data_IF_824730990430
#
_entry.id   IF_824730990430
#
_cell.length_a   1.000
_cell.length_b   1.000
_cell.length_c   1.000
_cell.angle_alpha   90.00
_cell.angle_beta   90.00
_cell.angle_gamma   90.00
#
_symmetry.space_group_name_H-M   'P 1'
#
loop_
_entity.id
_entity.type
_entity.pdbx_description
1 polymer ?
#
# COMPACT_ATOMS: atom_id res chain seq x y z
N UNK A 1 -25.63 1.67 18.38
CA UNK A 1 -24.53 1.86 18.05
C UNK A 1 -25.11 3.03 17.27
N UNK A 2 -24.76 4.57 16.95
CA UNK A 2 -25.35 6.03 17.04
C UNK A 2 -24.99 5.80 15.50
N UNK A 3 -25.25 6.96 14.74
CA UNK A 3 -25.24 7.22 13.44
C UNK A 3 -23.85 8.14 13.06
N UNK A 4 -22.97 8.34 13.78
CA UNK A 4 -21.50 8.53 13.66
C UNK A 4 -20.81 7.50 13.97
N UNK A 5 -20.97 6.56 14.70
CA UNK A 5 -20.21 5.39 14.52
C UNK A 5 -20.64 4.22 13.35
N UNK A 6 -21.62 4.59 13.01
CA UNK A 6 -21.80 3.42 12.09
C UNK A 6 -20.82 4.58 10.59
N UNK A 7 -21.20 5.51 10.59
CA UNK A 7 -20.52 6.37 9.46
C UNK A 7 -18.96 6.20 9.53
N UNK A 8 -18.28 6.16 10.62
CA UNK A 8 -17.35 6.01 11.31
C UNK A 8 -16.70 4.42 10.36
N UNK A 9 -17.50 3.27 11.12
CA UNK A 9 -17.49 2.02 10.59
C UNK A 9 -17.69 1.92 9.36
N UNK A 10 -18.38 2.53 8.50
CA UNK A 10 -18.35 2.26 6.47
C UNK A 10 -17.42 2.70 6.18
N UNK A 11 -16.92 4.25 6.58
CA UNK A 11 -15.46 4.62 6.21
C UNK A 11 -14.54 3.67 6.79
N UNK A 12 -13.88 3.20 7.28
CA UNK A 12 -13.25 2.25 8.09
C UNK A 12 -13.19 1.01 7.29
N UNK A 13 -13.83 0.57 6.85
CA UNK A 13 -14.24 -0.68 5.80
C UNK A 13 -13.95 -0.74 4.39
N UNK A 14 -14.16 1.01 3.86
CA UNK A 14 -14.49 1.33 2.88
C UNK A 14 -12.70 1.14 2.51
N UNK A 15 -11.87 2.53 3.43
CA UNK A 15 -10.04 2.46 3.31
C UNK A 15 -10.16 0.89 3.27
N UNK A 16 -9.61 0.12 4.45
CA UNK A 16 -9.64 -1.39 4.59
C UNK A 16 -9.60 -1.93 3.10
N UNK A 17 -10.59 -1.77 2.86
CA UNK A 17 -11.21 -2.54 1.29
C UNK A 17 -10.32 -2.08 0.21
N UNK A 18 -9.78 -0.68 0.54
CA UNK A 18 -9.59 0.27 -0.67
C UNK A 18 -7.71 0.08 -1.11
N UNK A 19 -7.33 -0.32 0.37
CA UNK A 19 -6.01 -0.37 0.83
C UNK A 19 -5.50 -2.10 0.84
N UNK A 20 -5.96 -2.52 0.43
CA UNK A 20 -6.44 -3.80 0.59
C UNK A 20 -5.72 -5.07 -1.42
N UNK A 21 -6.20 -3.50 -2.07
CA UNK A 21 -5.86 -3.79 -3.34
C UNK A 21 -4.36 -2.83 -3.68
N UNK A 22 -3.62 -3.01 -2.52
CA UNK A 22 -1.97 -2.12 -2.67
C UNK A 22 -1.61 -3.82 -3.44
N UNK A 23 -0.20 -3.52 -3.72
CA UNK A 23 0.95 -4.14 -4.48
C UNK A 23 1.42 -4.58 -3.26
N UNK A 24 1.86 -5.17 -2.01
CA UNK A 24 2.55 -5.35 -0.64
C UNK A 24 4.05 -6.43 -0.92
N UNK A 25 3.89 -6.94 -1.87
CA UNK A 25 4.68 -7.83 -2.46
C UNK A 25 6.27 -7.26 -2.78
N UNK A 26 5.49 -5.48 -3.47
CA UNK A 26 6.89 -5.24 -3.91
C UNK A 26 7.77 -4.82 -2.58
N UNK A 27 7.91 -4.61 -1.45
CA UNK A 27 8.44 -4.50 -0.38
C UNK A 27 9.25 -5.02 -0.09
N UNK A 28 8.58 -6.88 0.63
CA UNK A 28 8.79 -7.93 1.53
C UNK A 28 9.89 -8.96 0.77
N UNK A 29 9.42 -9.53 -0.57
CA UNK A 29 10.64 -10.42 -0.96
C UNK A 29 10.35 -10.45 -3.13
N UNK A 30 11.05 -10.34 -3.69
CA UNK A 30 11.53 -10.88 -4.49
C UNK A 30 10.87 -10.85 -6.06
N UNK A 31 9.98 -10.09 -6.01
CA UNK A 31 10.10 -9.09 -7.30
C UNK A 31 11.18 -7.52 -7.23
N UNK A 32 12.49 -8.66 -7.28
CA UNK A 32 13.73 -7.71 -7.57
C UNK A 32 13.04 -6.80 -8.49
N UNK A 33 12.52 -5.54 -7.79
CA UNK A 33 12.88 -4.25 -9.30
C UNK A 33 13.38 -4.38 -9.67
N UNK A 34 13.68 -4.54 -11.41
CA UNK A 34 14.73 -4.72 -12.55
C UNK A 34 15.16 -3.43 -12.22
N UNK A 35 16.55 -3.06 -12.75
CA UNK A 35 17.21 -2.03 -12.55
C UNK A 35 17.02 -0.83 -13.09
N UNK A 36 15.97 -0.66 -13.98
CA UNK A 36 15.08 -0.08 -14.78
C UNK A 36 13.89 0.50 -13.81
N UNK A 37 13.27 -0.45 -12.80
CA UNK A 37 12.28 -0.14 -12.44
C UNK A 37 13.04 1.02 -10.76
N UNK A 38 13.76 -0.04 -10.41
CA UNK A 38 14.82 1.17 -9.52
C UNK A 38 14.74 2.63 -9.51
N UNK A 39 15.44 2.57 -11.06
CA UNK A 39 15.83 3.95 -11.45
C UNK A 39 14.27 5.02 -11.65
N UNK A 40 13.08 3.87 -12.18
CA UNK A 40 11.87 4.62 -12.07
C UNK A 40 11.61 5.42 -10.51
N UNK A 41 11.51 4.59 -9.68
CA UNK A 41 11.57 4.53 -8.13
C UNK A 41 12.53 6.06 -8.00
N UNK A 42 13.66 5.48 -7.84
CA UNK A 42 13.80 6.92 -7.50
C UNK A 42 14.34 8.03 -8.52
N UNK A 43 14.16 7.78 -9.91
CA UNK A 43 13.79 9.27 -10.17
C UNK A 43 11.88 9.86 -9.56
N UNK A 44 11.20 9.41 -9.20
CA UNK A 44 10.03 9.67 -9.00
C UNK A 44 10.15 10.25 -7.79
N UNK A 45 11.01 9.50 -6.81
CA UNK A 45 11.01 9.72 -5.56
C UNK A 45 11.67 11.31 -5.09
N UNK A 46 12.92 11.50 -6.22
CA UNK A 46 13.62 12.48 -6.55
C UNK A 46 12.44 14.02 -6.63
N UNK A 47 11.33 13.23 -7.92
CA UNK A 47 10.58 14.41 -8.24
C UNK A 47 9.64 14.85 -6.97
N UNK A 48 8.92 13.71 -6.20
CA UNK A 48 7.95 14.03 -5.31
C UNK A 48 8.34 14.73 -4.33
N UNK A 49 9.53 14.37 -3.62
CA UNK A 49 10.50 15.19 -2.75
C UNK A 49 11.14 16.06 -3.09
N UNK A 50 11.27 16.90 -4.45
CA UNK A 50 11.90 17.92 -4.83
C UNK A 50 13.30 17.82 -4.18
N UNK A 51 14.10 16.72 -4.52
CA UNK A 51 14.90 16.67 -4.40
C UNK A 51 16.02 16.41 -6.15
N UNK A 52 17.14 16.40 -6.03
CA UNK A 52 18.19 15.90 -6.83
C UNK A 52 18.22 14.32 -6.83
N UNK A 53 18.04 13.92 -7.99
CA UNK A 53 18.39 11.97 -8.03
C UNK A 53 19.58 12.04 -8.18
N UNK A 54 20.65 12.82 -8.07
CA UNK A 54 21.93 12.13 -7.42
C UNK A 54 22.16 12.32 -5.75
N UNK A 55 20.93 12.83 -4.89
CA UNK A 55 21.04 13.00 -3.62
C UNK A 55 21.23 11.53 -2.61
N UNK A 56 21.87 11.66 -2.04
CA UNK A 56 22.38 10.44 -1.15
C UNK A 56 21.06 9.78 -0.82
N UNK A 57 19.89 10.65 -0.39
CA UNK A 57 18.55 10.06 0.42
C UNK A 57 17.65 9.31 -0.54
N UNK A 58 17.80 9.73 -1.83
CA UNK A 58 17.24 9.30 -3.39
C UNK A 58 18.34 7.67 -3.36
N UNK A 59 19.45 8.01 -3.42
CA UNK A 59 19.74 6.76 -3.76
C UNK A 59 20.19 5.54 -3.05
N UNK A 60 19.46 6.10 -1.48
CA UNK A 60 19.49 5.15 -0.12
C UNK A 60 17.78 4.30 -0.29
N UNK A 61 16.72 5.82 -0.87
CA UNK A 61 15.71 5.10 -0.43
C UNK A 61 14.92 4.22 -1.29
N UNK A 62 14.45 3.49 -0.34
CA UNK A 62 13.65 2.37 -0.64
C UNK A 62 11.79 2.62 -0.20
N UNK A 63 10.91 1.88 -1.13
CA UNK A 63 9.45 1.79 -1.39
C UNK A 63 9.20 1.30 0.09
N UNK A 64 8.32 2.52 0.69
CA UNK A 64 7.43 2.00 2.40
C UNK A 64 6.55 1.71 2.31
N UNK A 65 5.77 1.45 2.63
CA UNK A 65 4.19 0.92 2.43
C UNK A 65 2.94 1.86 2.33
N UNK A 66 3.12 2.84 2.95
CA UNK A 66 3.02 4.16 2.53
C UNK A 66 3.09 4.14 1.16
N UNK A 67 4.02 4.30 0.58
CA UNK A 67 4.50 5.00 -0.59
C UNK A 67 3.78 3.85 -2.20
N UNK A 68 3.36 2.49 -1.73
CA UNK A 68 2.51 1.93 -2.24
C UNK A 68 0.57 1.96 -2.63
N UNK A 69 0.43 2.70 -1.14
CA UNK A 69 -1.33 3.43 -1.75
C UNK A 69 -1.10 4.81 -1.95
N UNK A 70 0.23 5.44 -1.66
CA UNK A 70 0.71 7.16 -2.19
C UNK A 70 0.09 7.20 -3.88
N UNK A 71 -1.22 7.80 -4.30
CA UNK A 71 -1.28 8.11 -5.24
C UNK A 71 0.03 8.86 -6.47
N UNK A 72 0.60 9.51 -5.66
CA UNK A 72 2.05 10.20 -6.21
C UNK A 72 2.82 9.20 -6.79
N UNK A 73 2.87 7.83 -6.25
CA UNK A 73 3.70 7.15 -6.66
C UNK A 73 2.59 5.77 -7.86
N UNK A 74 1.78 6.27 -8.21
CA UNK A 74 0.78 5.25 -9.20
C UNK A 74 0.96 4.81 -10.31
N UNK A 75 1.97 5.46 -10.88
CA UNK A 75 2.81 4.93 -12.00
C UNK A 75 3.59 4.06 -11.99
N UNK A 76 4.21 3.53 -10.27
CA UNK A 76 4.78 2.20 -10.54
C UNK A 76 4.02 1.04 -9.34
N UNK A 77 3.18 1.55 -8.58
CA UNK A 77 2.50 0.84 -7.72
C UNK A 77 1.07 0.81 -7.53
N UNK A 78 0.00 1.69 -8.96
CA UNK A 78 -1.25 1.75 -8.68
C UNK A 78 -1.56 2.00 -7.45
N UNK A 79 -1.09 2.85 -6.86
CA UNK A 79 -1.67 3.19 -5.57
C UNK A 79 -2.53 4.72 -5.77
N UNK A 80 -3.65 4.76 -4.91
CA UNK A 80 -4.86 5.40 -5.25
C UNK A 80 -5.08 6.54 -3.75
N UNK A 81 -4.54 6.03 -2.67
CA UNK A 81 -4.76 7.51 -1.68
C UNK A 81 -4.17 8.16 -1.99
N UNK A 82 -4.97 9.52 -1.42
CA UNK A 82 -3.60 10.72 -1.44
C UNK A 82 -2.46 10.77 -0.33
N UNK A 83 -1.44 11.14 -0.58
CA UNK A 83 -0.61 11.20 0.76
C UNK A 83 -0.66 11.28 2.01
N UNK A 84 -1.50 12.22 2.38
CA UNK A 84 -1.80 11.86 3.78
C UNK A 84 -2.97 10.88 3.96
N UNK A 85 -3.89 10.57 3.43
CA UNK A 85 -4.14 8.87 3.79
C UNK A 85 -3.69 8.08 3.53
N UNK A 86 -2.43 7.55 2.59
CA UNK A 86 -2.02 6.27 3.07
C UNK A 86 -1.25 6.54 4.14
N UNK A 87 -0.72 8.00 4.27
CA UNK A 87 0.28 7.63 6.17
C UNK A 87 -0.81 7.56 7.34
N UNK A 88 -1.70 8.36 7.15
CA UNK A 88 -2.91 7.93 8.33
C UNK A 88 -3.47 6.65 8.50
N UNK A 89 -3.70 5.67 6.80
CA UNK A 89 -4.04 4.30 7.38
C UNK A 89 -2.57 3.86 7.79
N UNK A 90 -1.48 3.63 7.63
CA UNK A 90 -0.87 2.89 8.10
C UNK A 90 -0.01 3.56 9.37
N UNK A 91 -0.60 4.93 10.02
CA UNK A 91 -0.72 5.24 11.32
C UNK A 91 -1.55 4.40 12.47
N UNK A 92 -2.47 3.59 11.65
CA UNK A 92 -3.76 2.93 12.21
C UNK A 92 -3.13 1.58 11.99
N UNK A 93 -2.84 0.82 11.37
CA UNK A 93 -3.01 -0.02 10.46
C UNK A 93 -1.53 -0.97 10.44
N UNK A 94 -0.96 -1.79 11.37
CA UNK A 94 0.69 -2.47 10.53
C UNK A 94 -0.11 -3.84 9.79
N UNK A 95 0.62 -3.82 8.45
CA UNK A 95 0.71 -4.43 7.57
C UNK A 95 1.56 -5.75 8.51
N UNK A 96 0.93 -6.85 8.76
CA UNK A 96 1.71 -8.38 9.17
C UNK A 96 1.77 -9.60 8.36
N UNK A 97 1.14 -9.83 7.05
CA UNK A 97 1.32 -10.58 6.17
C UNK A 97 0.24 -10.23 4.80
N UNK A 98 1.19 -10.18 3.77
CA UNK A 98 0.48 -10.23 2.61
C UNK A 98 0.91 -11.38 1.29
N UNK A 99 0.00 -12.08 0.98
CA UNK A 99 -0.10 -12.84 0.03
C UNK A 99 -0.33 -12.65 -1.24
N UNK A 100 0.40 -12.21 -1.86
CA UNK A 100 0.17 -11.93 -3.51
C UNK A 100 -0.28 -12.71 -3.96
N UNK A 101 -1.11 -12.59 -5.30
CA UNK A 101 -1.81 -13.27 -5.61
C UNK A 101 -1.43 -14.76 -6.52
N UNK A 102 -1.66 -15.67 -6.05
CA UNK A 102 -0.83 -16.88 -7.17
C UNK A 102 -1.87 -17.67 -7.68
N UNK A 103 -1.23 -18.87 -8.46
CA UNK A 103 -2.32 -19.52 -9.10
C UNK A 103 -3.74 -20.18 -8.60
N UNK A 104 -3.90 -19.92 -7.31
CA UNK A 104 -5.57 -20.08 -6.55
C UNK A 104 -6.14 -18.47 -7.01
N UNK A 105 -5.96 -17.71 -7.37
CA UNK A 105 -6.90 -16.68 -8.02
C UNK A 105 -7.15 -15.64 -6.74
N UNK A 106 -6.19 -15.67 -5.87
CA UNK A 106 -6.87 -14.53 -4.50
C UNK A 106 -5.45 -13.96 -4.21
N UNK A 107 -5.76 -13.10 -3.85
CA UNK A 107 -4.41 -12.22 -2.52
C UNK A 107 -5.28 -12.25 -1.26
N UNK A 108 -4.35 -12.18 -0.41
CA UNK A 108 -4.73 -12.16 1.42
C UNK A 108 -3.87 -10.65 1.98
N UNK A 109 -4.32 -10.01 2.93
CA UNK A 109 -3.95 -8.75 3.77
C UNK A 109 -4.43 -8.81 5.23
N UNK A 110 -2.96 -9.67 6.15
CA UNK A 110 -3.76 -9.78 7.60
C UNK A 110 -3.25 -8.27 8.06
N UNK A 111 -4.02 -7.22 8.21
CA UNK A 111 -3.56 -5.80 9.08
C UNK A 111 -4.23 -6.26 10.89
N UNK A 112 -3.21 -5.24 11.73
CA UNK A 112 -3.36 -5.18 12.98
C UNK A 112 -3.33 -3.87 13.14
N UNK A 113 -4.99 -3.43 13.54
CA UNK A 113 -5.84 -2.10 13.88
C UNK A 113 -4.86 -1.73 15.59
N UNK A 114 -4.25 -0.51 15.44
CA UNK A 114 -3.95 -0.80 16.66
C UNK A 114 -4.45 0.44 17.77
N UNK A 115 -5.37 1.04 17.10
CA UNK A 115 -6.51 1.79 17.50
C UNK A 115 -7.78 0.90 17.93
N UNK A 116 -7.96 -0.42 17.44
CA UNK A 116 -8.77 -1.53 18.27
C UNK A 116 -8.06 -2.52 18.80
N UNK A 117 -6.92 -2.60 18.76
CA UNK A 117 -6.22 -3.57 19.52
C UNK A 117 -6.59 -5.35 18.88
N UNK A 118 -6.77 -5.43 17.55
CA UNK A 118 -7.64 -6.71 16.87
C UNK A 118 -7.04 -6.94 15.02
N UNK A 119 -7.39 -8.03 15.03
CA UNK A 119 -6.71 -8.55 13.30
C UNK A 119 -7.45 -7.67 12.57
N UNK A 120 -7.75 -8.05 11.72
CA UNK A 120 -8.35 -7.48 10.08
C UNK A 120 -7.72 -8.43 8.99
N UNK A 121 -8.04 -9.51 8.74
CA UNK A 121 -8.17 -10.32 7.74
C UNK A 121 -9.09 -10.13 6.48
N UNK A 122 -8.20 -9.65 5.47
CA UNK A 122 -8.78 -9.41 4.35
C UNK A 122 -8.85 -10.05 3.21
N UNK A 123 -9.71 -10.75 1.96
CA UNK A 123 -9.37 -11.94 0.92
C UNK A 123 -9.97 -11.05 -0.10
N UNK A 124 -8.97 -11.08 -1.16
CA UNK A 124 -9.65 -10.65 -3.06
C UNK A 124 -9.31 -11.91 -3.97
N UNK A 125 -10.77 -12.07 -4.48
CA UNK A 125 -10.30 -12.72 -5.59
C UNK A 125 -9.66 -12.03 -6.89
N UNK A 126 -9.79 -12.79 -7.88
CA UNK A 126 -9.49 -12.02 -9.21
C UNK A 126 -10.71 -11.93 -10.34
N UNK A 127 -11.11 -10.85 -10.57
CA UNK A 127 -11.94 -10.90 -11.44
C UNK A 127 -11.13 -11.53 -12.85
N UNK A 128 -11.25 -13.23 -12.77
CA UNK A 128 -11.08 -13.86 -13.69
C UNK A 128 -12.98 -13.57 -14.19
N UNK A 129 -12.48 -13.26 -15.52
CA UNK A 129 -13.57 -12.81 -16.79
C UNK A 129 -13.73 -14.35 -17.27
N UNK A 130 -15.34 -14.93 -16.89
CA UNK A 130 -16.01 -16.25 -17.33
C UNK A 130 -15.90 -15.89 -18.52
#
# INVERSE_FOLDING_TARGET
MNNKEQIKKLRDNAELAWASYGYFDFIDKQYSFDEKDKDKFKTLYAKINDLKKSDEKVQNAKATYTDILNMEYNSLFDGEFSPLQAKQFFERYDLLIHQPNTESSFSTALFYDTHKDGFVVWFRGIECGF
#
